data_IF_096496847224
#
_entry.id   IF_096496847224
#
_cell.length_a   1.000
_cell.length_b   1.000
_cell.length_c   1.000
_cell.angle_alpha   90.00
_cell.angle_beta   90.00
_cell.angle_gamma   90.00
#
_symmetry.space_group_name_H-M   'P 1'
#
loop_
_entity.id
_entity.type
_entity.pdbx_description
1 polymer ?
#
# COMPACT_ATOMS: atom_id res chain seq x y z
N UNK A 1 4.35 5.47 3.54
CA UNK A 1 4.54 4.72 2.93
C UNK A 1 4.68 3.66 4.03
N UNK A 2 4.15 2.71 3.76
CA UNK A 2 4.61 1.75 4.44
C UNK A 2 4.73 0.00 3.63
N UNK A 3 5.77 -0.84 4.52
CA UNK A 3 6.18 -2.01 3.90
C UNK A 3 5.62 -3.51 4.34
N UNK A 4 4.86 -4.25 3.75
CA UNK A 4 4.65 -5.70 4.00
C UNK A 4 5.66 -6.64 5.62
N UNK A 5 7.25 -6.50 4.90
CA UNK A 5 7.97 -7.21 5.17
C UNK A 5 9.03 -6.28 5.11
N UNK A 6 9.26 -5.43 5.78
CA UNK A 6 10.56 -4.48 5.41
C UNK A 6 9.87 -2.57 7.02
N UNK A 7 11.03 -2.13 6.27
CA UNK A 7 10.81 -0.73 7.03
C UNK A 7 9.88 0.42 5.84
N UNK A 8 9.25 1.15 6.35
CA UNK A 8 8.73 1.21 7.96
C UNK A 8 6.97 0.34 7.99
N UNK A 9 7.23 -0.08 8.72
CA UNK A 9 6.12 -1.48 8.98
C UNK A 9 5.04 -0.49 9.34
N UNK A 10 3.90 -1.80 9.91
CA UNK A 10 3.19 -1.07 10.26
C UNK A 10 2.77 -0.06 11.72
N UNK A 11 3.30 -0.37 12.84
CA UNK A 11 3.44 0.25 13.87
C UNK A 11 3.84 1.36 13.54
N UNK A 12 5.11 1.65 12.65
CA UNK A 12 5.65 2.81 12.93
C UNK A 12 5.08 4.06 11.72
N UNK A 13 4.07 3.53 10.80
CA UNK A 13 3.24 3.81 9.92
C UNK A 13 1.65 4.15 10.63
N UNK A 14 1.24 3.60 11.82
CA UNK A 14 0.23 3.65 12.74
C UNK A 14 0.75 5.20 13.46
N UNK A 15 1.78 5.07 14.13
CA UNK A 15 2.21 6.06 14.75
C UNK A 15 2.21 7.06 14.43
N UNK A 16 2.97 7.67 13.40
CA UNK A 16 2.83 8.30 12.05
C UNK A 16 0.87 8.91 11.69
N UNK A 17 0.47 7.98 11.55
CA UNK A 17 -0.86 8.36 11.21
C UNK A 17 -1.80 8.72 12.31
N UNK A 18 -1.23 8.69 13.61
CA UNK A 18 -2.15 9.31 15.22
C UNK A 18 -1.08 10.65 15.04
N UNK A 19 0.09 10.45 14.90
CA UNK A 19 0.83 11.90 14.73
C UNK A 19 0.01 13.12 13.92
N UNK A 20 -0.68 12.60 13.11
CA UNK A 20 -1.01 13.56 11.76
C UNK A 20 -2.16 14.01 12.58
N UNK A 21 -3.19 13.29 13.27
CA UNK A 21 -4.44 13.01 13.26
C UNK A 21 -5.52 12.66 12.25
N UNK A 22 -5.02 11.72 11.71
CA UNK A 22 -5.81 11.14 10.33
C UNK A 22 -6.53 9.59 10.70
N UNK A 23 -7.65 10.32 10.77
CA UNK A 23 -9.35 9.57 11.01
C UNK A 23 -9.14 8.41 9.70
N UNK A 24 -8.63 8.84 8.62
CA UNK A 24 -9.64 8.21 7.09
C UNK A 24 -7.69 7.53 7.05
N UNK A 25 -7.52 6.56 5.81
CA UNK A 25 -6.83 6.03 5.05
C UNK A 25 -6.94 5.04 3.94
N UNK A 26 -6.58 5.83 2.74
CA UNK A 26 -6.54 4.81 1.53
C UNK A 26 -5.35 4.06 1.56
N UNK A 27 -5.47 2.89 1.40
CA UNK A 27 -4.54 1.39 1.05
C UNK A 27 -4.25 1.84 -0.40
N UNK A 28 -3.10 1.65 -0.66
CA UNK A 28 -2.94 1.55 -2.13
C UNK A 28 -1.34 0.61 -2.24
N UNK A 29 -1.50 -0.20 -3.59
CA UNK A 29 -0.70 -1.21 -3.59
C UNK A 29 0.30 -0.37 -4.27
N UNK A 30 1.56 -0.41 -3.76
CA UNK A 30 3.34 -0.04 -3.98
C UNK A 30 4.07 -0.99 -4.56
N UNK A 31 3.38 -1.84 -5.53
CA UNK A 31 3.71 -3.04 -6.31
C UNK A 31 3.48 -3.00 -7.69
N UNK A 32 3.83 -3.94 -8.48
CA UNK A 32 3.45 -3.74 -9.90
C UNK A 32 2.22 -4.00 -10.12
N UNK A 33 1.96 -5.79 -9.53
CA UNK A 33 0.80 -6.13 -9.22
C UNK A 33 -0.19 -5.78 -8.19
N UNK A 34 -1.39 -5.68 -8.25
CA UNK A 34 -2.51 -6.08 -6.87
C UNK A 34 -2.81 -7.37 -6.93
N UNK A 35 -1.18 -8.26 -6.23
CA UNK A 35 -1.39 -10.01 -5.72
C UNK A 35 -1.54 -10.44 -4.36
N UNK A 36 -0.88 -10.90 -4.06
CA UNK A 36 -0.79 -12.06 -3.11
C UNK A 36 -0.76 -10.60 -1.67
N UNK A 37 0.18 -9.85 -1.41
CA UNK A 37 0.33 -9.28 -0.38
C UNK A 37 -0.70 -8.11 -0.32
N UNK A 38 -1.49 -7.71 -1.68
CA UNK A 38 -2.26 -6.72 -1.75
C UNK A 38 -3.73 -7.02 -0.74
N UNK A 39 -3.95 -8.40 -1.53
CA UNK A 39 -5.21 -9.28 -1.12
C UNK A 39 -5.00 -9.31 -0.20
N UNK A 40 -4.26 -10.24 0.30
CA UNK A 40 -4.49 -10.80 1.85
C UNK A 40 -3.57 -9.56 2.87
N UNK A 41 -2.32 -9.51 2.89
CA UNK A 41 -1.91 -8.64 3.90
C UNK A 41 -2.23 -6.98 4.27
N UNK A 42 -2.47 -6.80 2.89
CA UNK A 42 -3.14 -5.37 2.80
C UNK A 42 -4.63 -5.06 3.29
N UNK A 43 -5.63 -5.64 2.35
CA UNK A 43 -6.44 -5.27 2.07
C UNK A 43 -7.58 -6.57 2.84
N UNK A 44 -6.44 -7.65 3.09
CA UNK A 44 -7.00 -9.09 3.63
C UNK A 44 -8.59 -8.92 5.02
N UNK A 45 -9.08 -9.67 4.81
CA UNK A 45 -10.31 -9.61 6.16
C UNK A 45 -9.85 -10.55 7.44
N UNK A 46 -8.60 -10.95 7.26
CA UNK A 46 -7.75 -11.77 8.43
C UNK A 46 -7.24 -10.42 9.40
N UNK A 47 -7.10 -10.68 10.88
CA UNK A 47 -7.08 -9.98 11.86
C UNK A 47 -5.58 -9.13 11.61
N UNK A 48 -4.70 -9.84 10.86
CA UNK A 48 -3.36 -9.51 10.54
C UNK A 48 -3.45 -8.55 9.14
N UNK A 49 -3.94 -8.46 8.73
CA UNK A 49 -4.47 -7.60 7.26
C UNK A 49 -4.34 -6.14 7.62
N UNK A 50 -3.56 -5.23 7.28
CA UNK A 50 -3.51 -3.60 7.27
C UNK A 50 -4.41 -3.01 7.60
N UNK A 51 -5.64 -3.46 6.70
CA UNK A 51 -7.17 -2.63 6.48
C UNK A 51 -7.52 -3.13 8.37
N UNK A 52 -7.87 -4.52 8.47
CA UNK A 52 -7.93 -5.06 9.84
C UNK A 52 -7.56 -4.17 11.05
N UNK A 53 -6.42 -4.01 11.08
CA UNK A 53 -5.28 -3.87 12.04
C UNK A 53 -5.56 -2.24 12.41
N UNK A 54 -5.57 -1.53 11.17
CA UNK A 54 -6.36 -0.59 11.13
C UNK A 54 -7.69 0.65 11.46
N UNK A 55 -8.52 -0.18 10.95
CA UNK A 55 -9.90 -0.25 11.79
C UNK A 55 -10.23 -0.67 12.72
N UNK A 56 -9.17 -1.46 13.23
CA UNK A 56 -9.13 -1.76 14.85
C UNK A 56 -8.73 -0.85 15.57
N UNK A 57 -7.73 0.25 15.20
CA UNK A 57 -7.29 1.37 15.88
C UNK A 57 -8.24 2.46 15.66
N UNK A 58 -9.47 2.59 15.32
CA UNK A 58 -9.98 3.70 14.66
C UNK A 58 -9.89 4.59 13.40
N UNK A 59 -9.19 4.10 12.38
CA UNK A 59 -8.71 4.38 11.31
C UNK A 59 -9.71 4.08 10.18
N UNK A 60 -10.89 4.83 9.41
CA UNK A 60 -11.45 4.17 8.78
C UNK A 60 -11.14 4.17 7.63
N UNK A 61 -10.87 3.35 6.82
CA UNK A 61 -9.84 2.54 5.76
C UNK A 61 -10.97 2.62 4.62
N UNK A 62 -10.39 2.41 3.08
CA UNK A 62 -10.43 2.35 1.74
C UNK A 62 -9.59 1.48 1.32
N UNK A 63 -9.69 1.03 0.45
CA UNK A 63 -8.59 -0.42 -0.59
C UNK A 63 -8.97 0.05 -1.86
N UNK A 64 -7.35 0.76 -2.40
CA UNK A 64 -7.82 0.67 -3.97
C UNK A 64 -6.72 -0.28 -4.90
N UNK A 65 -7.70 -1.69 -5.41
CA UNK A 65 -6.76 -2.74 -5.56
C UNK A 65 -6.42 -2.61 -7.21
N UNK A 66 -5.69 -1.26 -7.67
CA UNK A 66 -4.96 -1.57 -8.36
C UNK A 66 -3.42 -1.21 -8.06
N UNK A 67 -2.90 -2.18 -9.13
CA UNK A 67 -1.22 -2.04 -9.38
C UNK A 67 -0.66 -0.94 -10.27
N UNK A 68 0.38 -1.06 -9.83
CA UNK A 68 1.45 0.30 -10.31
C UNK A 68 1.48 0.30 -11.88
N UNK A 69 1.83 -1.27 -12.28
CA UNK A 69 1.61 -1.52 -13.82
C UNK A 69 0.43 -1.12 -14.52
N UNK A 70 -0.47 -0.55 -13.83
CA UNK A 70 -1.62 -0.35 -14.79
C UNK A 70 -2.02 0.96 -15.07
N UNK A 71 -0.91 1.98 -14.15
CA UNK A 71 -0.95 3.36 -14.47
C UNK A 71 0.23 3.66 -16.01
N UNK A 72 -0.34 4.42 -16.62
CA UNK A 72 0.50 4.81 -17.95
C UNK A 72 1.38 5.59 -17.51
N UNK A 73 1.68 6.49 -16.70
CA UNK A 73 2.79 7.00 -16.11
C UNK A 73 4.41 6.02 -15.90
N UNK A 74 3.84 4.97 -14.90
CA UNK A 74 4.68 4.31 -14.55
C UNK A 74 4.99 2.91 -16.02
N UNK A 75 4.20 2.62 -16.67
CA UNK A 75 4.88 2.46 -18.30
C UNK A 75 5.44 2.87 -18.86
N UNK A 76 5.45 4.52 -18.73
CA UNK A 76 6.12 4.84 -19.69
C UNK A 76 7.73 5.17 -18.49
N UNK A 77 7.62 5.31 -17.44
CA UNK A 77 9.22 5.22 -16.62
C UNK A 77 9.57 3.69 -17.42
N UNK A 78 9.08 2.84 -17.46
CA UNK A 78 9.78 1.49 -17.73
C UNK A 78 10.23 1.17 -19.02
N UNK A 79 9.01 2.21 -19.82
CA UNK A 79 9.43 2.13 -21.25
C UNK A 79 10.85 3.05 -21.50
N UNK A 80 10.94 4.04 -20.41
CA UNK A 80 12.63 5.16 -20.53
C UNK A 80 13.48 4.47 -20.07
N UNK A 81 13.39 3.76 -18.74
CA UNK A 81 14.35 2.82 -18.19
C UNK A 81 14.65 1.73 -19.73
N UNK A 82 13.87 1.53 -20.73
CA UNK A 82 14.24 0.17 -21.29
C UNK A 82 15.48 1.14 -22.41
N UNK A 83 14.68 2.29 -22.72
CA UNK A 83 15.48 2.59 -23.66
C UNK A 83 17.37 2.65 -22.73
N UNK A 84 16.87 3.76 -22.13
CA UNK A 84 18.58 3.60 -21.88
C UNK A 84 19.55 2.60 -21.46
N UNK A 85 19.36 1.46 -21.90
CA UNK A 85 19.86 0.16 -21.21
C UNK A 85 20.40 -0.41 -22.54
N UNK A 86 19.39 -0.09 -23.83
CA UNK A 86 19.51 -1.04 -25.10
C UNK A 86 20.55 0.79 -26.17
#
# INVERSE_FOLDING_TARGET
MGTVEGWPGFDEVLAQLKEDGCGQALLVPFMLVAGDHALNDMAGDGPKSWKSRLEAAGVGVRCRMRGLGALPEVQALYGARLREIV
#
